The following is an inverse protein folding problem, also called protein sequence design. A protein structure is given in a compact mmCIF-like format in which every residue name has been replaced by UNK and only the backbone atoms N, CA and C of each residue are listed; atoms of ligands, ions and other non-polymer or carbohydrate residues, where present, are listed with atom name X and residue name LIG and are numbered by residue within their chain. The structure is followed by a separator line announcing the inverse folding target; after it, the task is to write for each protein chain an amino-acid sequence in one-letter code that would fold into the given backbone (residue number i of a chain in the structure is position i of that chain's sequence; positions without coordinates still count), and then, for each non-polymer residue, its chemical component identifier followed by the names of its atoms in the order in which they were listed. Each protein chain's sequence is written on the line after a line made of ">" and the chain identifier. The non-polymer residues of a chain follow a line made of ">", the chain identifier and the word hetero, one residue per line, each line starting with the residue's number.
data_IF_537008309532
#
_entry.id   IF_537008309532
#
_cell.length_a   1.000
_cell.length_b   1.000
_cell.length_c   1.000
_cell.angle_alpha   90.00
_cell.angle_beta   90.00
_cell.angle_gamma   90.00
#
_symmetry.space_group_name_H-M   'P 1'
#
loop_
_entity.id
_entity.type
_entity.pdbx_description
1 polymer ?
#
# COMPACT_ATOMS: atom_id res chain seq x y z
N UNK A 1 -27.25 -2.34 -12.95
CA UNK A 1 -26.66 -1.06 -13.07
C UNK A 1 -25.87 -0.72 -13.31
N UNK A 2 -25.98 -0.41 -14.34
CA UNK A 2 -24.95 0.51 -15.70
C UNK A 2 -23.64 1.31 -14.86
N UNK A 3 -22.49 0.93 -14.61
CA UNK A 3 -21.86 2.26 -14.69
C UNK A 3 -21.41 2.82 -15.26
N UNK A 4 -21.25 3.82 -15.61
CA UNK A 4 -21.16 4.75 -16.91
C UNK A 4 -20.09 4.79 -16.54
N UNK A 5 -18.61 4.50 -16.99
CA UNK A 5 -17.39 4.99 -17.02
C UNK A 5 -17.44 6.66 -16.67
N UNK A 6 -17.38 7.35 -16.27
CA UNK A 6 -16.90 8.57 -16.48
C UNK A 6 -15.87 8.91 -16.41
N UNK A 7 -15.05 9.69 -16.88
CA UNK A 7 -13.93 9.68 -17.46
C UNK A 7 -13.73 11.02 -16.66
N UNK A 8 -14.27 10.85 -15.22
CA UNK A 8 -13.97 12.47 -14.50
C UNK A 8 -12.29 12.59 -14.17
N UNK A 9 -11.70 13.83 -15.14
CA UNK A 9 -10.30 13.82 -14.91
C UNK A 9 -10.97 14.63 -13.28
N UNK A 10 -10.20 13.89 -12.36
CA UNK A 10 -9.97 14.45 -10.61
C UNK A 10 -8.62 15.30 -10.81
N UNK A 11 -8.73 16.90 -11.26
CA UNK A 11 -7.96 17.85 -10.95
C UNK A 11 -7.24 17.99 -9.40
N UNK A 12 -6.40 17.53 -8.65
CA UNK A 12 -6.45 17.99 -7.61
C UNK A 12 -5.21 19.28 -7.55
N UNK A 13 -5.54 20.23 -7.13
CA UNK A 13 -4.47 21.53 -7.01
C UNK A 13 -3.90 21.24 -5.29
N UNK A 14 -2.89 21.26 -5.85
CA UNK A 14 -1.82 21.19 -4.11
C UNK A 14 -0.67 22.34 -4.49
N UNK A 15 -0.24 22.74 -3.69
CA UNK A 15 1.05 23.39 -2.97
C UNK A 15 2.02 22.85 -2.77
N UNK A 16 2.89 22.76 -3.91
CA UNK A 16 4.52 21.66 -3.42
C UNK A 16 5.03 22.62 -2.78
N UNK A 17 5.19 23.54 -2.21
CA UNK A 17 5.46 24.54 -1.01
C UNK A 17 5.15 24.00 0.53
N UNK A 18 3.75 23.65 0.66
CA UNK A 18 3.27 23.17 1.28
C UNK A 18 4.16 21.85 2.21
N UNK A 19 4.96 21.29 1.15
CA UNK A 19 5.58 20.36 1.36
C UNK A 19 7.43 20.74 1.77
N UNK A 20 7.34 21.90 1.69
CA UNK A 20 8.54 22.07 2.20
C UNK A 20 8.43 23.26 3.13
N UNK A 21 7.91 22.91 4.39
CA UNK A 21 7.87 23.28 5.67
C UNK A 21 8.65 22.54 6.40
N UNK A 22 10.35 22.56 5.96
CA UNK A 22 11.32 22.75 7.22
C UNK A 22 10.53 23.71 8.36
N UNK A 23 10.47 23.37 9.61
CA UNK A 23 10.08 23.62 10.51
C UNK A 23 8.52 23.77 11.19
N UNK A 24 7.71 23.54 10.41
CA UNK A 24 6.63 22.64 11.20
C UNK A 24 6.50 21.75 12.09
N UNK A 25 7.06 20.76 11.77
CA UNK A 25 7.62 19.48 12.65
C UNK A 25 7.27 19.92 14.18
N UNK A 26 7.72 20.80 15.03
CA UNK A 26 7.71 21.16 16.36
C UNK A 26 6.30 21.41 16.74
N UNK A 27 4.87 21.68 16.08
CA UNK A 27 3.79 21.65 16.54
C UNK A 27 3.47 20.13 17.31
N UNK A 28 3.74 19.60 18.31
CA UNK A 28 3.75 18.55 19.00
C UNK A 28 1.93 17.45 18.42
N UNK A 29 2.33 17.12 17.67
CA UNK A 29 1.17 16.06 16.90
C UNK A 29 -0.11 15.53 17.87
N UNK A 30 0.99 15.03 19.03
CA UNK A 30 0.17 14.92 20.31
C UNK A 30 -1.03 15.23 20.68
N UNK A 31 -0.68 16.77 21.02
CA UNK A 31 -1.53 17.26 21.69
C UNK A 31 -3.14 17.84 20.97
N UNK A 32 -2.93 17.46 19.34
CA UNK A 32 -4.26 17.77 18.42
C UNK A 32 -5.17 16.24 18.34
N UNK A 33 -3.92 15.67 18.64
CA UNK A 33 -4.37 14.04 18.50
C UNK A 33 -4.92 13.39 19.54
N UNK A 34 -5.37 13.70 20.58
CA UNK A 34 -6.45 12.89 21.79
C UNK A 34 -7.59 12.72 21.37
N UNK A 35 -8.16 12.56 20.13
CA UNK A 35 -9.41 12.46 19.27
C UNK A 35 -8.95 11.34 18.34
N UNK A 36 -8.18 11.09 17.98
CA UNK A 36 -7.95 10.10 16.64
C UNK A 36 -8.47 8.99 16.51
N UNK A 37 -9.10 8.26 15.66
CA UNK A 37 -9.93 6.92 15.71
C UNK A 37 -9.19 6.37 13.95
N UNK A 38 -8.96 5.06 14.60
CA UNK A 38 -8.83 4.00 13.15
C UNK A 38 -9.95 3.45 12.69
N UNK A 39 -9.77 3.79 11.51
CA UNK A 39 -11.17 3.05 10.70
C UNK A 39 -10.91 1.76 9.67
N UNK A 40 -11.43 0.71 10.45
CA UNK A 40 -11.18 -0.15 9.64
C UNK A 40 -12.20 -0.21 8.23
N UNK A 41 -11.57 0.08 6.82
CA UNK A 41 -12.76 0.00 5.27
C UNK A 41 -12.41 -1.65 4.86
N UNK A 42 -13.23 -2.78 4.80
CA UNK A 42 -13.60 -3.75 4.38
C UNK A 42 -14.17 -3.40 2.61
N UNK A 43 -13.36 -3.69 2.08
CA UNK A 43 -14.17 -3.42 0.69
C UNK A 43 -14.69 -5.11 0.68
N UNK A 44 -15.69 -4.66 -0.49
CA UNK A 44 -16.52 -6.39 -0.95
C UNK A 44 -16.00 -6.24 -2.61
N UNK A 45 -15.94 -7.73 -3.12
CA UNK A 45 -15.40 -7.83 -4.23
C UNK A 45 -16.66 -7.25 -5.06
N UNK A 46 -15.98 -6.41 -6.30
CA UNK A 46 -17.49 -6.67 -7.33
C UNK A 46 -17.79 -7.65 -8.07
N UNK A 47 -19.22 -7.56 -7.95
CA UNK A 47 -19.58 -8.94 -9.05
C UNK A 47 -18.39 -9.29 -10.03
N UNK A 48 -18.32 -10.91 -10.40
CA UNK A 48 -18.39 -12.20 -10.85
C UNK A 48 -17.87 -11.86 -12.77
N UNK A 49 -17.31 -10.38 -12.87
CA UNK A 49 -16.80 -10.56 -14.35
C UNK A 49 -15.33 -9.91 -14.07
N UNK A 50 -14.34 -10.82 -14.55
CA UNK A 50 -13.05 -11.11 -14.32
C UNK A 50 -12.52 -9.67 -15.49
N UNK A 51 -12.81 -8.66 -15.24
CA UNK A 51 -12.65 -7.26 -16.14
C UNK A 51 -12.45 -6.07 -14.86
N UNK A 52 -10.99 -5.69 -15.79
CA UNK A 52 -10.64 -3.99 -15.00
C UNK A 52 -11.49 -3.06 -15.42
N UNK A 53 -11.46 -2.85 -14.04
CA UNK A 53 -12.48 -1.42 -13.73
C UNK A 53 -12.04 -0.26 -13.63
N UNK A 54 -12.10 1.16 -13.57
CA UNK A 54 -11.46 2.33 -13.80
C UNK A 54 -12.70 2.70 -13.12
N UNK A 55 -12.02 3.46 -11.70
CA UNK A 55 -12.82 3.38 -10.32
C UNK A 55 -12.41 4.81 -9.74
N UNK A 56 -12.92 5.67 -9.38
CA UNK A 56 -12.60 6.85 -8.87
C UNK A 56 -12.12 6.67 -7.59
N UNK A 57 -10.83 7.46 -7.15
CA UNK A 57 -10.08 7.30 -6.05
C UNK A 57 -10.43 7.42 -4.74
N UNK A 58 -11.56 7.99 -4.85
CA UNK A 58 -12.38 8.68 -3.44
C UNK A 58 -12.80 7.16 -2.81
N UNK A 59 -13.23 6.06 -3.50
CA UNK A 59 -13.75 4.83 -3.06
C UNK A 59 -12.79 4.52 -2.22
N UNK A 60 -11.54 4.64 -2.20
CA UNK A 60 -10.47 3.60 -1.72
C UNK A 60 -10.00 4.60 -0.11
N UNK A 61 -10.62 6.07 -0.06
CA UNK A 61 -10.54 6.51 0.92
C UNK A 61 -9.14 6.81 1.20
N UNK A 62 -8.14 6.49 2.38
CA UNK A 62 -7.20 6.96 2.41
C UNK A 62 -6.04 5.14 2.61
N UNK A 63 -7.32 4.68 2.54
CA UNK A 63 -6.19 3.41 2.36
C UNK A 63 -5.57 2.60 1.11
N UNK A 64 -5.53 3.25 0.37
CA UNK A 64 -4.96 3.06 -1.11
C UNK A 64 -3.84 4.13 -1.61
N UNK A 65 -2.31 3.80 -1.38
CA UNK A 65 -1.28 4.73 -1.10
C UNK A 65 -0.20 5.08 -3.09
N UNK A 66 -1.06 6.55 -3.55
CA UNK A 66 0.32 6.51 -4.69
C UNK A 66 1.63 6.92 -4.00
N UNK A 67 2.20 6.05 -4.19
CA UNK A 67 3.82 5.84 -3.95
C UNK A 67 4.96 6.93 -5.27
N UNK A 68 5.48 8.04 -4.45
CA UNK A 68 6.17 9.22 -5.92
C UNK A 68 7.03 9.78 -5.21
N UNK A 69 8.01 10.58 -5.78
CA UNK A 69 8.63 11.49 -5.03
C UNK A 69 8.63 12.75 -5.82
N UNK A 70 9.31 13.63 -6.04
CA UNK A 70 9.56 15.10 -6.74
C UNK A 70 11.28 15.45 -6.88
N UNK A 71 11.57 15.90 -8.52
CA UNK A 71 12.85 15.79 -8.48
C UNK A 71 12.37 16.93 -9.64
N UNK A 72 13.53 18.14 -9.94
CA UNK A 72 13.43 19.31 -10.47
C UNK A 72 11.90 19.65 -10.95
N UNK A 73 11.40 19.93 -9.95
CA UNK A 73 9.73 20.33 -10.27
C UNK A 73 8.78 19.39 -10.98
N UNK A 74 9.20 18.24 -10.77
CA UNK A 74 8.16 17.17 -11.41
C UNK A 74 8.41 15.85 -10.07
N UNK A 75 7.06 16.02 -10.14
CA UNK A 75 6.56 14.53 -9.63
C UNK A 75 6.34 13.49 -10.67
N UNK A 76 7.14 12.26 -9.74
CA UNK A 76 7.67 11.14 -10.41
C UNK A 76 6.90 10.18 -10.02
N UNK A 77 6.05 8.97 -10.35
CA UNK A 77 4.98 8.08 -9.53
C UNK A 77 5.50 6.56 -9.93
N UNK A 78 6.35 6.08 -8.86
CA UNK A 78 6.90 4.92 -9.05
C UNK A 78 5.88 3.66 -8.53
N UNK A 79 4.89 3.79 -8.05
CA UNK A 79 4.12 2.84 -7.57
C UNK A 79 3.11 3.21 -7.17
N UNK A 80 2.14 1.65 -6.38
CA UNK A 80 1.13 1.99 -5.26
C UNK A 80 1.44 1.24 -4.25
N UNK A 81 0.72 1.29 -2.80
CA UNK A 81 1.15 0.66 -1.56
C UNK A 81 -0.40 0.89 -0.98
N UNK A 82 -0.71 -0.03 0.28
CA UNK A 82 -1.97 0.20 0.89
C UNK A 82 -1.39 0.62 2.69
N UNK A 83 -2.28 1.25 3.25
CA UNK A 83 -2.51 1.83 4.44
C UNK A 83 -2.83 0.58 5.43
N UNK A 84 -2.20 0.21 6.35
CA UNK A 84 -2.35 -0.70 7.14
C UNK A 84 -2.66 -0.14 8.72
N UNK A 85 -2.30 1.16 9.02
CA UNK A 85 -1.96 1.45 10.26
C UNK A 85 -1.95 2.93 10.06
N UNK A 86 -1.80 3.73 11.13
CA UNK A 86 -1.63 4.78 11.46
C UNK A 86 -0.25 5.53 10.74
N UNK A 87 0.49 6.06 10.02
CA UNK A 87 1.39 6.11 9.50
C UNK A 87 2.51 4.66 9.04
N UNK A 88 1.62 3.97 8.78
CA UNK A 88 2.02 2.51 8.46
C UNK A 88 1.56 1.78 7.08
N UNK A 89 2.10 1.34 6.28
CA UNK A 89 1.96 1.31 4.89
C UNK A 89 3.15 -0.08 3.97
N UNK A 90 1.61 -0.97 3.28
CA UNK A 90 2.80 -2.06 2.78
C UNK A 90 3.05 -1.67 1.16
N UNK A 91 3.82 -2.37 0.16
CA UNK A 91 4.28 -2.06 -1.07
C UNK A 91 5.10 -3.16 -1.29
N UNK A 92 5.23 -3.03 -2.78
CA UNK A 92 6.28 -3.95 -3.01
C UNK A 92 7.76 -3.00 -3.50
N UNK A 93 8.79 -3.88 -2.45
CA UNK A 93 10.14 -3.95 -2.45
C UNK A 93 10.57 -2.92 -3.69
N UNK A 94 10.43 -3.60 -5.01
CA UNK A 94 11.23 -3.21 -6.13
C UNK A 94 10.86 -1.84 -6.45
N UNK A 95 9.76 -1.37 -6.22
CA UNK A 95 9.55 -0.01 -6.79
C UNK A 95 10.44 0.93 -6.07
N UNK A 96 11.74 0.91 -5.08
CA UNK A 96 12.57 1.60 -4.65
C UNK A 96 13.80 1.23 -5.30
N UNK A 97 14.01 -0.09 -6.12
CA UNK A 97 15.27 -0.34 -6.33
C UNK A 97 16.12 0.60 -7.69
N UNK A 98 15.19 1.63 -8.64
CA UNK A 98 16.57 2.16 -9.18
C UNK A 98 16.40 3.34 -8.83
N UNK A 99 15.79 3.56 -7.12
CA UNK A 99 15.77 4.98 -6.54
C UNK A 99 16.88 4.90 -5.34
N UNK A 100 17.34 3.84 -4.99
CA UNK A 100 18.17 2.76 -4.26
C UNK A 100 19.46 4.60 -3.45
N UNK A 101 19.95 4.88 -4.26
CA UNK A 101 21.26 6.02 -4.39
C UNK A 101 20.35 7.05 -3.78
N UNK A 102 19.51 7.58 -4.27
CA UNK A 102 18.48 8.68 -4.36
C UNK A 102 18.22 8.63 -3.01
N UNK A 103 17.42 7.95 -2.62
CA UNK A 103 17.12 7.55 -1.47
C UNK A 103 17.90 7.01 -0.13
N UNK A 104 19.08 6.78 -0.42
CA UNK A 104 20.40 6.88 1.07
C UNK A 104 20.81 8.31 0.76
N UNK A 105 21.21 8.94 0.13
CA UNK A 105 21.28 9.95 -0.21
C UNK A 105 20.98 10.81 0.00
N UNK A 106 19.02 11.20 0.05
CA UNK A 106 18.79 12.06 0.54
C UNK A 106 17.95 13.39 -0.31
N UNK A 107 18.86 12.96 -1.94
CA UNK A 107 18.48 14.02 -2.54
C UNK A 107 17.02 13.77 -3.18
N UNK A 108 15.87 12.65 -3.19
CA UNK A 108 14.51 12.52 -3.00
C UNK A 108 14.25 12.07 -1.90
N UNK A 109 12.67 12.69 -1.81
CA UNK A 109 11.98 12.37 -0.32
C UNK A 109 10.79 11.53 -1.40
N UNK A 110 10.57 10.30 -0.98
CA UNK A 110 9.24 9.09 -1.15
C UNK A 110 8.51 9.83 -0.31
N UNK A 111 6.97 10.30 -1.33
CA UNK A 111 5.83 10.31 -0.42
C UNK A 111 4.76 9.51 -0.88
N UNK A 112 3.78 9.57 0.13
CA UNK A 112 2.62 8.43 -0.41
C UNK A 112 1.29 9.50 -0.33
N UNK A 113 0.65 9.05 -1.26
CA UNK A 113 -0.58 10.03 -0.90
C UNK A 113 -2.13 9.14 -1.49
N UNK A 114 -2.79 9.68 -0.54
CA UNK A 114 -3.86 9.18 -0.56
C UNK A 114 -5.28 10.57 -1.02
N UNK A 115 -5.89 9.61 -1.25
CA UNK A 115 -7.27 10.98 -1.99
C UNK A 115 -8.93 10.39 -1.66
N UNK A 116 -9.28 11.26 -0.98
CA UNK A 116 -10.10 11.26 -0.31
C UNK A 116 -11.33 12.03 -1.03
N UNK A 117 -13.08 12.45 -0.40
CA UNK A 117 -13.86 13.07 -1.03
C UNK A 117 -13.44 14.22 -0.07
N UNK A 118 -12.73 14.42 0.98
CA UNK A 118 -11.95 15.86 1.31
C UNK A 118 -10.89 16.14 0.85
N UNK A 119 -10.42 15.89 -0.14
CA UNK A 119 -8.84 16.15 -1.01
C UNK A 119 -7.79 15.43 -0.36
N UNK A 120 -6.64 15.35 -0.64
CA UNK A 120 -5.76 14.82 -0.78
C UNK A 120 -4.97 14.41 0.66
N UNK A 121 -4.70 13.18 1.21
CA UNK A 121 -3.74 12.94 2.49
C UNK A 121 -2.44 12.69 1.55
N UNK A 122 -1.58 13.42 2.15
CA UNK A 122 -0.06 13.18 2.16
C UNK A 122 0.95 13.00 3.00
N UNK A 123 2.38 12.27 2.95
CA UNK A 123 2.62 11.16 4.00
C UNK A 123 3.98 11.80 3.42
N UNK A 124 5.09 11.91 4.21
CA UNK A 124 6.48 11.61 4.04
C UNK A 124 6.97 10.01 4.40
N UNK A 125 7.37 9.44 3.52
CA UNK A 125 8.14 8.16 4.04
C UNK A 125 9.28 8.12 4.56
N UNK A 126 9.55 7.56 6.14
CA UNK A 126 11.09 8.29 6.91
C UNK A 126 11.43 6.84 6.64
N UNK A 127 10.75 5.56 6.97
CA UNK A 127 11.64 4.85 6.52
C UNK A 127 11.05 3.32 5.26
N UNK A 128 11.77 3.27 5.07
CA UNK A 128 11.58 1.49 4.08
C UNK A 128 12.37 0.71 4.47
N UNK A 129 11.53 -0.64 5.06
CA UNK A 129 12.25 -1.60 5.56
C UNK A 129 11.79 -3.05 4.67
N UNK A 130 13.13 -3.20 3.86
CA UNK A 130 12.85 -4.54 2.94
C UNK A 130 12.08 -5.70 3.77
N UNK A 131 11.01 -6.43 3.31
CA UNK A 131 10.53 -7.41 3.59
C UNK A 131 11.08 -8.95 2.83
N UNK A 132 11.73 -10.10 3.28
CA UNK A 132 12.75 -10.96 2.58
C UNK A 132 12.08 -11.35 1.28
N UNK A 133 10.56 -10.99 0.84
CA UNK A 133 9.57 -11.31 -0.35
C UNK A 133 9.21 -10.05 -1.45
N UNK A 134 9.79 -9.28 -1.40
CA UNK A 134 9.55 -8.22 -2.09
C UNK A 134 8.41 -7.48 -1.73
N UNK A 135 8.49 -7.37 -0.16
CA UNK A 135 7.86 -6.75 0.38
C UNK A 135 8.32 -5.57 0.86
N UNK A 136 7.93 -4.36 1.13
CA UNK A 136 8.36 -3.52 2.10
C UNK A 136 7.33 -2.63 2.88
N UNK A 137 7.43 -2.98 4.15
CA UNK A 137 6.76 -1.90 5.02
C UNK A 137 7.45 -0.32 4.90
N UNK A 138 6.95 0.80 5.29
CA UNK A 138 6.87 2.00 4.76
C UNK A 138 6.13 2.43 6.09
N UNK A 139 7.25 3.68 6.95
CA UNK A 139 6.81 4.06 8.03
C UNK A 139 6.95 5.87 7.47
N UNK A 140 5.78 6.25 7.79
CA UNK A 140 5.05 7.60 7.27
C UNK A 140 4.87 8.45 8.25
N UNK A 141 5.54 9.76 8.16
CA UNK A 141 4.55 10.96 8.75
C UNK A 141 3.53 11.68 7.76
N UNK A 142 2.55 11.97 8.21
CA UNK A 142 1.33 12.80 7.13
C UNK A 142 2.01 14.13 7.46
N UNK A 143 1.97 14.88 6.63
CA UNK A 143 2.21 16.50 5.92
C UNK A 143 1.15 17.15 5.83
N UNK A 144 -0.21 16.75 5.53
CA UNK A 144 -1.19 17.35 5.19
C UNK A 144 -1.66 17.54 6.21
N UNK A 145 -2.33 18.87 6.78
CA UNK A 145 -3.20 18.81 7.86
C UNK A 145 -4.00 18.27 7.93
N UNK A 146 -4.46 17.61 9.36
CA UNK A 146 -5.49 16.90 9.25
C UNK A 146 -6.93 17.37 10.13
N UNK A 147 -7.97 17.47 9.89
CA UNK A 147 -9.22 18.04 10.16
C UNK A 147 -9.46 17.16 11.44
N UNK A 148 -10.42 18.18 12.50
CA UNK A 148 -10.77 18.03 13.57
C UNK A 148 -12.03 16.56 13.39
N UNK A 149 -11.73 15.39 14.39
CA UNK A 149 -12.74 14.43 13.83
C UNK A 149 -12.22 13.44 12.77
N UNK A 150 -11.55 13.89 11.50
CA UNK A 150 -11.25 13.00 10.50
C UNK A 150 -10.40 11.65 11.40
N UNK A 151 -10.38 10.21 10.90
CA UNK A 151 -10.04 9.16 11.08
C UNK A 151 -8.89 9.12 10.21
N UNK A 152 -7.81 8.10 10.04
CA UNK A 152 -7.27 7.25 9.05
C UNK A 152 -7.71 6.21 9.09
N UNK A 153 -8.02 6.06 7.70
CA UNK A 153 -8.86 4.47 7.02
C UNK A 153 -7.46 3.32 6.98
N UNK A 154 -7.68 2.92 7.43
CA UNK A 154 -6.33 1.16 7.26
C UNK A 154 -7.36 0.02 6.94
N UNK A 155 -6.66 -0.90 6.05
CA UNK A 155 -7.00 -2.36 5.89
C UNK A 155 -6.49 -2.97 6.60
N UNK A 156 -7.74 -4.27 6.92
CA UNK A 156 -7.01 -5.58 7.94
C UNK A 156 -6.26 -6.05 6.83
N UNK A 157 -4.67 -6.71 7.24
CA UNK A 157 -3.94 -7.54 7.28
C UNK A 157 -4.27 -9.31 7.73
N UNK A 158 -4.27 -9.85 6.79
CA UNK A 158 -4.41 -11.17 6.78
C UNK A 158 -3.25 -12.13 6.94
N UNK A 159 -3.07 -12.75 7.66
CA UNK A 159 -2.14 -13.71 7.88
C UNK A 159 -1.74 -15.08 6.73
N UNK A 160 -3.16 -15.24 6.49
CA UNK A 160 -3.40 -16.33 5.81
C UNK A 160 -2.85 -16.44 4.21
N UNK A 161 -2.65 -17.64 3.92
CA UNK A 161 -2.27 -17.99 2.36
C UNK A 161 -3.29 -18.21 1.27
N UNK A 162 -3.58 -17.42 0.58
CA UNK A 162 -4.76 -17.44 -0.58
C UNK A 162 -4.55 -19.40 -0.64
N UNK A 163 -5.93 -19.67 -1.60
CA UNK A 163 -5.58 -20.97 -2.21
C UNK A 163 -6.11 -20.50 -3.45
N UNK A 164 -5.80 -21.86 -4.17
CA UNK A 164 -5.91 -21.86 -5.59
C UNK A 164 -7.74 -21.89 -6.27
N UNK A 165 -7.99 -21.29 -7.28
CA UNK A 165 -9.62 -21.04 -7.19
C UNK A 165 -10.04 -19.71 -6.17
N UNK A 166 -9.73 -19.52 -5.36
CA UNK A 166 -10.03 -18.42 -5.02
C UNK A 166 -10.35 -17.49 -5.69
N UNK A 167 -11.40 -16.17 -5.77
CA UNK A 167 -11.77 -15.30 -5.89
C UNK A 167 -11.52 -13.63 -5.34
N UNK A 168 -10.29 -13.16 -5.67
CA UNK A 168 -9.78 -12.15 -5.43
C UNK A 168 -9.79 -10.43 -6.23
N UNK A 169 -9.98 -9.53 -5.17
CA UNK A 169 -10.03 -8.28 -6.15
C UNK A 169 -8.04 -7.71 -6.14
N UNK A 170 -7.95 -6.85 -6.84
CA UNK A 170 -6.62 -5.95 -6.30
C UNK A 170 -6.89 -5.31 -7.02
N UNK A 171 -6.41 -3.69 -6.31
CA UNK A 171 -6.22 -1.93 -7.23
C UNK A 171 -5.05 -1.60 -6.86
N UNK A 172 -4.62 -0.69 -7.94
CA UNK A 172 -3.70 0.30 -7.56
C UNK A 172 -3.42 1.28 -9.07
N UNK A 173 -2.66 2.15 -8.77
CA UNK A 173 -2.76 3.26 -9.74
C UNK A 173 -2.10 2.65 -11.34
N UNK A 174 -2.85 2.86 -12.14
CA UNK A 174 -1.96 2.64 -13.60
C UNK A 174 -1.21 3.49 -13.92
N UNK A 175 -0.32 3.34 -14.44
CA UNK A 175 1.12 4.31 -14.86
C UNK A 175 0.89 5.07 -16.16
N UNK A 176 0.06 4.72 -17.13
CA UNK A 176 -0.56 4.97 -18.16
C UNK A 176 -1.44 6.43 -18.41
N UNK A 177 -2.10 6.92 -17.22
CA UNK A 177 -1.96 8.26 -16.44
C UNK A 177 -1.14 8.74 -15.86
N UNK A 178 0.14 8.39 -15.31
CA UNK A 178 0.67 9.02 -14.49
C UNK A 178 2.69 9.43 -15.24
N UNK A 179 2.34 10.33 -16.26
CA UNK A 179 3.60 10.77 -16.82
C UNK A 179 3.70 11.83 -15.78
N UNK A 180 5.07 11.94 -15.94
CA UNK A 180 5.93 13.14 -15.09
C UNK A 180 5.32 14.20 -15.28
N UNK A 181 4.37 14.65 -14.67
CA UNK A 181 4.23 16.05 -14.74
C UNK A 181 4.84 17.36 -13.90
N UNK A 182 5.21 18.39 -15.03
CA UNK A 182 5.98 19.57 -14.22
C UNK A 182 4.63 20.25 -13.58
N UNK A 183 5.74 20.52 -12.17
CA UNK A 183 5.11 21.51 -11.46
C UNK A 183 4.89 22.88 -11.70
N UNK A 184 3.21 23.30 -12.52
CA UNK A 184 3.67 24.89 -12.80
C UNK A 184 2.88 25.68 -11.69
N UNK A 185 2.78 26.93 -11.92
CA UNK A 185 2.29 27.83 -10.78
C UNK A 185 1.84 27.79 -9.31
N UNK A 186 3.19 26.74 -8.83
CA UNK A 186 3.01 26.28 -7.68
C UNK A 186 1.91 25.36 -7.38
N UNK A 187 0.94 24.66 -8.09
CA UNK A 187 0.06 23.89 -8.32
C UNK A 187 0.57 22.68 -8.79
N UNK A 188 0.24 21.09 -8.47
CA UNK A 188 0.32 20.25 -8.89
C UNK A 188 -1.00 19.38 -9.36
N UNK A 189 -1.03 19.33 -10.82
CA UNK A 189 -2.35 18.71 -11.30
C UNK A 189 -2.00 17.37 -11.76
N UNK A 190 -2.95 16.36 -10.81
CA UNK A 190 -2.33 14.67 -11.03
C UNK A 190 -3.83 14.41 -12.07
N UNK A 191 -3.35 14.08 -13.06
CA UNK A 191 -4.25 12.78 -13.38
C UNK A 191 -3.53 11.98 -13.16
N UNK A 192 -4.28 10.95 -12.94
CA UNK A 192 -4.43 9.51 -13.04
C UNK A 192 -5.97 8.20 -12.72
N UNK A 193 -5.73 6.99 -13.01
CA UNK A 193 -6.92 6.36 -12.73
C UNK A 193 -6.02 4.89 -11.63
N UNK A 194 -7.35 5.06 -10.79
CA UNK A 194 -7.26 3.17 -9.92
C UNK A 194 -7.83 2.63 -11.26
N UNK A 195 -7.19 1.54 -11.52
CA UNK A 195 -7.56 0.25 -11.66
C UNK A 195 -7.62 -1.09 -10.52
N UNK A 196 -8.91 -1.22 -10.97
CA UNK A 196 -9.72 -2.62 -9.58
C UNK A 196 -9.86 -3.79 -11.17
N UNK A 197 -9.07 -4.90 -10.70
CA UNK A 197 -9.42 -5.67 -11.40
C UNK A 197 -9.59 -7.47 -10.14
N UNK A 198 -10.29 -8.05 -10.87
CA UNK A 198 -11.02 -9.25 -10.12
C UNK A 198 -11.15 -10.49 -10.89
N UNK A 199 -9.98 -11.40 -10.12
CA UNK A 199 -9.51 -12.58 -10.74
C UNK A 199 -8.86 -13.90 -9.61
N UNK A 200 -9.03 -14.82 -9.88
CA UNK A 200 -9.22 -15.99 -9.81
C UNK A 200 -7.60 -16.13 -8.94
N UNK A 201 -6.87 -16.81 -8.09
CA UNK A 201 -5.94 -17.47 -7.92
C UNK A 201 -5.34 -18.93 -8.70
N UNK A 202 -5.07 -18.39 -9.36
CA UNK A 202 -4.29 -19.57 -10.51
C UNK A 202 -3.26 -20.68 -9.74
N UNK A 203 -2.27 -19.72 -8.74
CA UNK A 203 -1.55 -21.07 -8.27
C UNK A 203 -1.02 -20.19 -7.11
N UNK A 204 -0.36 -20.99 -6.42
CA UNK A 204 0.18 -20.66 -4.95
C UNK A 204 1.71 -21.44 -4.62
N UNK A 205 2.63 -20.57 -4.19
CA UNK A 205 4.06 -21.16 -4.03
C UNK A 205 4.57 -20.66 -2.47
N UNK A 206 4.45 -21.86 -2.15
CA UNK A 206 4.63 -21.36 -0.78
C UNK A 206 5.94 -21.26 -0.47
N UNK A 207 7.02 -21.45 -1.17
CA UNK A 207 8.64 -21.72 -0.83
C UNK A 207 9.26 -20.89 -1.89
N UNK A 208 7.87 -20.43 -2.80
CA UNK A 208 8.92 -19.78 -3.88
C UNK A 208 8.47 -19.91 -5.46
N UNK A 209 8.29 -19.68 -6.38
CA UNK A 209 7.82 -20.01 -7.82
C UNK A 209 9.27 -20.39 -8.78
N UNK A 210 10.29 -19.43 -8.24
CA UNK A 210 11.36 -19.98 -8.81
C UNK A 210 12.39 -19.44 -8.02
N UNK A 211 13.57 -19.69 -8.57
CA UNK A 211 15.31 -19.41 -7.46
C UNK A 211 15.52 -18.19 -7.56
N UNK A 212 15.33 -17.25 -9.15
CA UNK A 212 15.93 -16.18 -9.00
C UNK A 212 14.98 -15.12 -9.20
N UNK A 213 13.42 -14.62 -9.76
CA UNK A 213 13.04 -13.85 -9.98
C UNK A 213 11.61 -13.81 -8.34
N UNK A 214 11.10 -15.00 -8.27
CA UNK A 214 10.22 -15.08 -7.22
C UNK A 214 10.33 -16.13 -5.87
N UNK A 215 11.63 -16.23 -5.35
CA UNK A 215 12.07 -16.87 -4.56
C UNK A 215 11.56 -17.01 -2.89
N UNK A 216 10.42 -16.99 -2.81
CA UNK A 216 9.77 -16.18 -1.84
C UNK A 216 8.05 -16.72 -2.19
N UNK A 217 7.72 -17.10 -0.80
CA UNK A 217 5.98 -16.95 -0.90
C UNK A 217 5.17 -15.91 -1.92
N UNK A 218 4.56 -16.64 -2.81
CA UNK A 218 3.78 -15.52 -3.76
C UNK A 218 2.90 -16.27 -4.53
N UNK A 219 2.08 -15.77 -5.12
CA UNK A 219 0.80 -16.54 -5.68
C UNK A 219 0.61 -15.75 -7.01
N UNK A 220 0.39 -16.23 -7.88
CA UNK A 220 -0.65 -15.65 -9.01
C UNK A 220 -1.68 -15.72 -9.34
N UNK A 221 -2.51 -14.74 -9.95
CA UNK A 221 -3.77 -14.12 -9.91
C UNK A 221 -4.02 -13.95 -11.74
N UNK A 222 -5.07 -14.60 -11.84
CA UNK A 222 -5.62 -14.47 -13.81
C UNK A 222 -6.40 -12.85 -13.98
N UNK A 223 -5.18 -12.20 -14.42
CA UNK A 223 -5.68 -10.54 -14.01
C UNK A 223 -5.20 -9.72 -14.87
N UNK A 224 -5.31 -9.23 -15.50
CA UNK A 224 -4.52 -7.73 -15.99
C UNK A 224 -4.22 -6.89 -14.97
N UNK A 225 -2.49 -7.09 -14.83
CA UNK A 225 -1.88 -5.21 -14.04
C UNK A 225 -1.22 -4.92 -15.25
N UNK A 226 -1.06 -3.12 -14.73
CA UNK A 226 -0.75 -2.55 -15.61
C UNK A 226 0.68 -2.05 -14.69
N UNK A 227 1.87 -1.10 -15.36
CA UNK A 227 2.04 -0.29 -14.38
C UNK A 227 2.33 0.44 -13.72
N UNK A 228 2.72 0.45 -12.86
CA UNK A 228 2.50 1.60 -11.69
C UNK A 228 1.11 0.90 -10.54
N UNK A 229 0.95 -0.44 -11.00
CA UNK A 229 0.07 -1.12 -10.23
C UNK A 229 0.80 -2.01 -8.82
N UNK A 230 2.39 -2.27 -9.13
CA UNK A 230 3.08 -2.91 -8.23
C UNK A 230 2.77 -2.03 -6.63
N UNK A 231 2.74 -3.01 -5.98
CA UNK A 231 2.91 -2.49 -4.60
C UNK A 231 1.41 -2.07 -3.78
N UNK A 232 0.13 -2.57 -5.22
CA UNK A 232 -1.21 -2.29 -4.89
C UNK A 232 -1.35 -3.78 -4.23
N UNK A 233 -2.31 -3.98 -3.33
CA UNK A 233 -3.26 -4.72 -2.30
C UNK A 233 -4.00 -5.81 -3.16
N UNK A 234 -3.83 -6.79 -2.73
CA UNK A 234 -4.67 -7.78 -3.22
C UNK A 234 -5.42 -8.29 -2.16
N UNK A 235 -6.80 -8.06 -2.39
CA UNK A 235 -8.06 -8.81 -1.47
C UNK A 235 -8.28 -9.89 -1.52
N UNK A 236 -9.06 -10.12 -0.18
CA UNK A 236 -9.91 -11.64 -0.19
C UNK A 236 -11.46 -11.09 -0.71
N UNK A 237 -12.47 -12.07 -0.15
CA UNK A 237 -13.97 -11.91 -0.73
C UNK A 237 -14.40 -11.29 0.61
N UNK A 238 -13.37 -10.98 1.99
CA UNK A 238 -13.94 -10.55 3.14
C UNK A 238 -13.57 -8.69 3.27
N UNK A 239 -12.32 -8.85 2.12
CA UNK A 239 -11.72 -7.13 2.05
C UNK A 239 -10.87 -7.11 2.75
N UNK A 240 -10.29 -7.89 3.51
CA UNK A 240 -8.75 -8.37 4.20
C UNK A 240 -7.78 -8.05 2.59
N UNK A 241 -6.55 -7.72 2.94
CA UNK A 241 -5.22 -7.69 2.50
C UNK A 241 -4.59 -8.88 2.63
N UNK A 242 -4.33 -10.02 1.58
CA UNK A 242 -3.74 -11.53 1.75
C UNK A 242 -2.63 -11.22 0.79
N UNK A 243 -2.25 -10.00 -0.38
CA UNK A 243 -1.19 -10.21 -0.81
C UNK A 243 -0.59 -8.75 -1.08
N UNK A 244 0.12 -8.53 -1.60
CA UNK A 244 0.44 -7.27 -2.65
C UNK A 244 1.06 -7.33 -3.96
N UNK A 245 0.88 -6.75 -4.90
CA UNK A 245 1.23 -7.12 -6.08
C UNK A 245 2.48 -6.94 -6.77
N UNK A 246 3.38 -7.85 -7.11
CA UNK A 246 4.29 -7.69 -7.48
C UNK A 246 4.82 -7.69 -8.85
N UNK A 247 5.04 -8.94 -10.01
CA UNK A 247 5.14 -8.56 -10.93
C UNK A 247 4.08 -9.41 -11.86
N UNK A 248 4.07 -8.48 -13.13
CA UNK A 248 3.16 -9.14 -14.24
C UNK A 248 4.51 -9.94 -15.19
N UNK A 249 4.60 -11.20 -15.28
CA UNK A 249 5.58 -12.03 -16.41
C UNK A 249 5.15 -11.83 -17.53
N UNK A 250 4.26 -11.56 -18.27
CA UNK A 250 3.94 -11.64 -19.41
C UNK A 250 3.61 -10.08 -19.99
N UNK A 251 4.18 -9.71 -21.15
CA UNK A 251 3.53 -8.81 -21.73
C UNK A 251 2.48 -9.00 -22.22
N UNK A 252 1.78 -9.84 -22.25
CA UNK A 252 0.36 -10.54 -22.34
C UNK A 252 -0.73 -9.84 -21.71
N UNK A 253 -1.60 -9.25 -22.49
CA UNK A 253 -2.57 -8.35 -21.84
C UNK A 253 -3.45 -9.48 -20.60
N UNK A 254 -3.20 -10.47 -20.99
CA UNK A 254 -3.99 -11.49 -20.21
C UNK A 254 -3.27 -13.00 -19.29
N UNK A 255 -2.26 -12.13 -19.44
CA UNK A 255 -0.80 -12.94 -18.66
C UNK A 255 -0.98 -12.49 -17.07
N UNK A 256 -0.96 -13.87 -16.03
CA UNK A 256 -1.26 -13.60 -14.92
C UNK A 256 0.08 -12.58 -13.96
N UNK A 257 -0.82 -11.95 -13.04
CA UNK A 257 0.21 -11.12 -12.90
C UNK A 257 0.26 -11.98 -10.94
N UNK A 258 1.37 -11.84 -9.97
CA UNK A 258 1.92 -12.46 -9.40
C UNK A 258 1.51 -11.35 -8.03
N UNK A 259 1.55 -12.05 -7.11
CA UNK A 259 1.50 -10.89 -5.74
C UNK A 259 2.68 -11.80 -4.66
N UNK A 260 2.87 -11.02 -3.72
CA UNK A 260 3.49 -11.36 -2.58
C UNK A 260 2.47 -11.83 -1.70
N UNK A 261 2.97 -12.75 -0.93
CA UNK A 261 1.69 -12.90 -0.01
C UNK A 261 1.73 -12.20 1.70
N UNK A 262 0.80 -11.64 2.11
CA UNK A 262 0.75 -10.15 2.28
C UNK A 262 1.48 -10.71 4.60
N UNK A 263 1.55 -12.31 4.37
CA UNK A 263 1.87 -12.41 5.89
C UNK A 263 2.99 -12.18 6.50
N UNK A 264 4.06 -11.92 5.01
CA UNK A 264 5.62 -12.17 5.11
C UNK A 264 5.91 -10.52 5.54
N UNK A 265 4.90 -9.70 5.29
CA UNK A 265 5.19 -8.14 6.37
C UNK A 265 4.90 -8.16 7.33
N UNK A 266 4.78 -9.17 8.41
CA UNK A 266 4.65 -9.19 9.89
C UNK A 266 6.16 -9.45 10.53
N UNK A 267 6.80 -9.84 9.78
CA UNK A 267 8.37 -9.52 9.93
C UNK A 267 9.17 -8.26 9.68
N UNK A 268 8.15 -7.50 9.19
CA UNK A 268 9.01 -6.11 8.45
C UNK A 268 8.72 -5.25 9.63
N UNK A 269 10.02 -4.19 9.79
CA UNK A 269 10.10 -3.51 10.82
C UNK A 269 9.81 -2.32 10.62
N UNK A 270 8.58 -1.76 11.78
CA UNK A 270 8.44 -0.12 11.78
C UNK A 270 9.23 0.75 12.50
N UNK A 271 9.81 1.43 11.46
CA UNK A 271 10.64 2.34 12.31
C UNK A 271 10.39 4.18 12.36
N UNK A 272 10.42 4.97 13.44
CA UNK A 272 9.75 5.97 13.62
C UNK A 272 8.34 6.16 13.58
N UNK A 273 7.50 5.56 13.41
CA UNK A 273 5.99 5.66 12.93
C UNK A 273 5.53 7.11 13.01
N UNK A 274 4.42 7.59 12.72
CA UNK A 274 3.33 8.58 12.68
C UNK A 274 2.87 8.03 13.92
N UNK A 275 2.37 8.68 14.76
CA UNK A 275 2.25 8.71 15.78
C UNK A 275 3.67 8.67 16.38
N UNK A 276 4.05 9.99 17.04
CA UNK A 276 5.05 9.45 17.64
C UNK A 276 5.01 8.78 19.53
N UNK A 277 5.32 7.95 19.99
CA UNK A 277 4.96 7.59 21.04
C UNK A 277 3.58 6.72 21.15
N UNK A 278 2.68 6.52 20.17
CA UNK A 278 1.43 5.67 19.80
C UNK A 278 2.49 3.88 19.63
N UNK A 279 3.58 4.30 19.02
CA UNK A 279 4.05 2.65 18.49
C UNK A 279 5.54 2.42 19.70
N UNK A 280 5.58 1.42 20.05
CA UNK A 280 6.63 1.12 20.82
C UNK A 280 7.83 1.42 19.55
N UNK A 281 9.27 1.61 19.77
CA UNK A 281 10.24 1.60 19.48
C UNK A 281 11.73 1.17 20.08
N UNK A 282 11.89 -0.06 18.98
CA UNK A 282 11.41 -0.84 17.26
C UNK A 282 10.32 -1.36 17.98
N UNK A 283 9.72 -2.10 16.47
CA UNK A 283 9.11 -2.50 16.48
C UNK A 283 8.63 -3.42 15.04
N UNK A 284 8.01 -4.74 15.23
CA UNK A 284 7.62 -5.03 13.93
C UNK A 284 6.07 -4.59 13.65
N UNK A 285 5.35 -5.33 12.40
CA UNK A 285 4.36 -5.37 12.02
C UNK A 285 3.70 -6.07 12.96
N UNK A 286 4.31 -7.28 13.30
CA UNK A 286 3.74 -8.26 14.27
C UNK A 286 3.24 -7.82 15.60
N UNK A 287 4.27 -6.92 16.22
CA UNK A 287 4.19 -6.44 17.18
C UNK A 287 2.66 -5.18 17.52
N UNK A 288 2.63 -4.61 16.02
CA UNK A 288 1.67 -3.77 16.34
C UNK A 288 0.37 -4.77 15.95
N UNK A 289 -0.04 -5.61 15.42
CA UNK A 289 -1.15 -6.77 15.50
C UNK A 289 -1.45 -6.93 16.61
N UNK A 290 -0.12 -7.33 17.49
CA UNK A 290 -0.20 -7.87 18.98
C UNK A 290 -0.75 -6.78 19.96
N UNK A 291 -0.43 -5.66 19.84
CA UNK A 291 -1.09 -4.27 20.36
C UNK A 291 -2.24 -3.71 19.94
N UNK A 292 -2.95 -4.39 18.40
CA UNK A 292 -4.24 -3.88 18.32
C UNK A 292 -4.07 -2.79 17.42
N UNK A 293 -2.96 -2.14 17.32
CA UNK A 293 -2.69 -0.89 16.50
C UNK A 293 -2.82 -1.47 14.54
N UNK A 294 -2.78 -2.67 14.53
CA UNK A 294 -2.80 -3.02 13.39
C UNK A 294 -3.92 -4.29 13.13
N UNK A 295 -5.11 -4.30 12.48
CA UNK A 295 -5.90 -5.27 12.84
C UNK A 295 -5.61 -6.29 11.65
N UNK A 296 -5.61 -7.85 12.48
CA UNK A 296 -5.41 -9.05 11.76
C UNK A 296 -5.75 -10.02 12.31
N UNK A 297 -5.67 -11.69 11.38
CA UNK A 297 -5.81 -12.62 11.88
C UNK A 297 -4.83 -13.73 12.91
N UNK A 298 -5.38 -14.84 13.22
CA UNK A 298 -4.36 -15.82 13.28
C UNK A 298 -2.96 -15.55 13.98
N UNK A 299 -2.13 -14.81 14.67
CA UNK A 299 -1.59 -14.33 14.96
C UNK A 299 -0.61 -15.59 15.80
N UNK A 300 -1.30 -16.80 15.88
CA UNK A 300 -1.14 -17.61 16.51
C UNK A 300 -0.41 -18.93 15.75
N UNK A 301 -0.67 -18.46 14.12
CA UNK A 301 0.12 -18.80 12.99
C UNK A 301 1.90 -18.34 13.23
N UNK A 302 1.98 -18.22 13.63
CA UNK A 302 3.62 -17.31 14.03
C UNK A 302 4.16 -18.09 15.25
N UNK A 303 5.14 -18.58 14.79
CA UNK A 303 6.46 -18.67 15.95
C UNK A 303 7.30 -18.21 16.50
N UNK A 304 7.07 -17.51 17.22
CA UNK A 304 7.96 -16.78 18.61
C UNK A 304 9.21 -16.71 19.08
N UNK A 305 10.35 -15.97 18.51
CA UNK A 305 11.29 -16.69 19.45
C UNK A 305 12.15 -15.27 20.10
N UNK A 306 12.62 -14.93 21.18
CA UNK A 306 13.27 -13.79 21.84
C UNK A 306 11.76 -12.20 21.52
N UNK A 307 10.12 -12.67 21.26
CA UNK A 307 9.52 -11.59 20.98
C UNK A 307 9.74 -11.34 19.27
N UNK A 308 10.33 -11.79 18.17
CA UNK A 308 10.10 -11.84 17.46
C UNK A 308 9.46 -12.96 16.48
N UNK A 309 8.91 -12.66 15.25
CA UNK A 309 8.20 -14.16 14.75
C UNK A 309 9.25 -14.78 13.60
N UNK A 310 9.51 -15.69 14.22
CA UNK A 310 10.79 -16.12 12.78
C UNK A 310 10.23 -17.37 12.53
N UNK A 311 9.60 -18.23 12.38
CA UNK A 311 8.88 -18.73 11.18
C UNK A 311 7.12 -18.63 11.62
N UNK A 312 6.22 -18.78 10.08
CA UNK A 312 5.15 -19.18 9.84
C UNK A 312 4.46 -20.35 9.29
N UNK A 313 3.61 -21.01 9.94
CA UNK A 313 2.63 -22.42 9.56
C UNK A 313 1.56 -21.72 9.19
N UNK A 314 1.61 -21.99 7.21
CA UNK A 314 1.00 -21.84 5.91
C UNK A 314 -0.83 -22.42 6.87
N UNK A 315 -1.53 -21.47 6.98
CA UNK A 315 -2.87 -21.51 6.70
C UNK A 315 -3.76 -20.94 5.88
N UNK A 316 -5.14 -21.66 5.75
CA UNK A 316 -5.61 -21.20 4.18
C UNK A 316 -7.04 -20.50 4.46
N UNK A 317 -7.35 -20.42 5.65
CA UNK A 317 -8.67 -19.62 6.32
C UNK A 317 -9.64 -20.66 6.74
N UNK A 318 -9.30 -22.57 6.72
CA UNK A 318 -10.11 -23.31 6.58
C UNK A 318 -10.57 -23.50 7.93
N UNK A 319 -10.38 -22.32 9.19
CA UNK A 319 -10.85 -22.99 10.67
C UNK A 319 -11.51 -21.79 11.19
#
# INVERSE_FOLDING_TARGET
>A
MTIEANNSEVIFRFDPRSQRVEGTMDADPAAEMERFQLLLRKFKPFSDKLNAHVIPWTKFGETLLLIGFFEDNTHYIIGSGVCVSAGVGLTAYHIFSDYEEKIKSKSINILAHSITNSGLSTWNVSSISSCANDLAVISMHRISPMKKGQSVECCFLSSRTPKVDETVMFAGFASSSLEPIPVSDNYLNMNGSVRVGIGKVTDVWREGRDSVLMPYPCFAVECLTVGGMSGGPVFDSFGNVIGVLSRSFDNSPDGPSTASCAWAAFQGDVADPWLKGLHPDPATIYDLATLGLIASDRLDAFRIENGQPTSYEPWDGSK
#
